data_IF_035815585118
#
_entry.id   IF_035815585118
#
_cell.length_a   1.000
_cell.length_b   1.000
_cell.length_c   1.000
_cell.angle_alpha   90.00
_cell.angle_beta   90.00
_cell.angle_gamma   90.00
#
_symmetry.space_group_name_H-M   'P 1'
#
loop_
_entity.id
_entity.type
_entity.pdbx_description
1 polymer ?
#
# COMPACT_ATOMS: atom_id res chain seq x y z
N UNK A 1 2.84 22.75 1.10
CA UNK A 1 4.53 22.93 0.75
C UNK A 1 4.74 22.73 -0.56
N UNK A 2 5.42 23.68 -0.86
CA UNK A 2 5.46 24.31 -2.58
C UNK A 2 7.01 23.27 -2.72
N UNK A 3 7.59 22.65 -3.60
CA UNK A 3 8.68 21.84 -4.02
C UNK A 3 9.18 23.00 -5.21
N UNK A 4 10.04 23.61 -5.39
CA UNK A 4 10.29 24.30 -6.20
C UNK A 4 12.37 23.27 -6.68
N UNK A 5 12.35 22.95 -8.16
CA UNK A 5 13.44 22.12 -8.57
C UNK A 5 13.79 22.35 -9.97
N UNK A 6 14.89 22.10 -10.33
CA UNK A 6 15.55 22.13 -11.82
C UNK A 6 15.66 20.74 -12.06
N UNK A 7 15.26 20.52 -13.51
CA UNK A 7 15.54 18.92 -13.90
C UNK A 7 15.65 19.53 -15.36
N UNK A 8 16.06 18.66 -16.03
CA UNK A 8 17.12 18.79 -17.73
C UNK A 8 16.96 20.54 -18.04
N UNK A 9 17.39 21.25 -17.54
CA UNK A 9 17.16 22.41 -17.61
C UNK A 9 16.08 23.45 -17.56
N UNK A 10 14.67 22.87 -17.27
CA UNK A 10 13.75 23.53 -16.70
C UNK A 10 13.62 23.56 -15.22
N UNK A 11 13.02 24.45 -14.90
CA UNK A 11 12.97 24.89 -13.32
C UNK A 11 11.17 24.46 -13.34
N UNK A 12 10.70 23.52 -12.45
CA UNK A 12 9.18 23.03 -12.53
C UNK A 12 9.36 23.33 -10.69
N UNK A 13 7.74 23.34 -10.50
CA UNK A 13 7.00 23.73 -9.23
C UNK A 13 6.47 22.41 -9.07
N UNK A 14 5.72 21.92 -7.88
CA UNK A 14 5.25 20.91 -7.81
C UNK A 14 4.59 21.73 -5.84
N UNK A 15 2.83 21.50 -5.89
CA UNK A 15 2.19 22.05 -4.84
C UNK A 15 1.69 20.71 -4.33
N UNK A 16 2.46 20.41 -3.00
CA UNK A 16 2.44 19.10 -2.46
C UNK A 16 1.36 18.81 -1.51
N UNK A 17 0.37 20.27 -1.33
CA UNK A 17 -1.07 20.40 -0.64
C UNK A 17 -1.98 19.64 -1.66
N UNK A 18 -1.58 19.57 -3.05
CA UNK A 18 -2.59 19.43 -3.89
C UNK A 18 -2.17 17.60 -4.68
N UNK A 19 -1.67 16.53 -4.03
CA UNK A 19 -1.59 15.68 -4.77
C UNK A 19 -2.84 15.31 -5.30
N UNK A 20 -2.12 14.47 -6.14
CA UNK A 20 -3.33 13.73 -7.61
C UNK A 20 -2.56 12.19 -6.92
N UNK A 21 -3.47 11.64 -6.27
CA UNK A 21 -3.86 10.01 -5.46
C UNK A 21 -3.55 9.05 -6.89
N UNK A 22 -2.82 8.54 -7.27
CA UNK A 22 -2.97 7.37 -7.83
C UNK A 22 -2.29 6.06 -7.12
N UNK A 23 -2.89 5.70 -6.37
CA UNK A 23 -2.43 4.29 -5.43
C UNK A 23 -3.51 3.64 -5.83
N UNK A 24 -3.77 2.79 -5.94
CA UNK A 24 -4.66 1.89 -6.30
C UNK A 24 -4.98 0.74 -4.44
N UNK A 25 -5.90 0.88 -3.99
CA UNK A 25 -6.00 0.10 -2.40
C UNK A 25 -6.49 -0.96 -2.34
N UNK A 26 -6.06 -1.53 -1.49
CA UNK A 26 -6.59 -2.90 -0.87
C UNK A 26 -8.15 -2.96 -0.96
N UNK A 27 -8.66 -3.60 -1.92
CA UNK A 27 -10.19 -3.63 -1.69
C UNK A 27 -10.71 -4.69 -1.63
N UNK A 28 -12.31 -4.71 -0.68
CA UNK A 28 -13.37 -5.61 -0.88
C UNK A 28 -13.69 -5.88 -1.72
N UNK A 29 -14.84 -5.06 -2.46
CA UNK A 29 -15.68 -5.51 -3.37
C UNK A 29 -14.84 -5.93 -5.02
N UNK A 30 -13.97 -5.27 -5.09
CA UNK A 30 -12.88 -5.24 -6.61
C UNK A 30 -11.74 -5.08 -6.22
N UNK A 31 -11.14 -6.21 -5.38
CA UNK A 31 -9.84 -6.40 -5.04
C UNK A 31 -8.91 -6.63 -6.32
N UNK A 32 -7.48 -6.02 -6.97
CA UNK A 32 -7.11 -6.08 -7.77
C UNK A 32 -6.58 -7.75 -7.77
N UNK A 33 -6.08 -8.49 -9.00
CA UNK A 33 -6.34 -9.97 -9.04
C UNK A 33 -5.22 -9.92 -10.24
N UNK A 34 -4.03 -9.41 -10.14
CA UNK A 34 -2.67 -9.32 -11.03
C UNK A 34 -2.22 -10.80 -10.74
N UNK A 35 -1.71 -11.00 -11.89
CA UNK A 35 -0.97 -12.21 -11.72
C UNK A 35 -1.41 -13.36 -11.79
N UNK A 36 -2.80 -13.74 -11.29
CA UNK A 36 -3.64 -14.50 -11.17
C UNK A 36 -3.97 -14.78 -9.34
N UNK A 37 -2.77 -13.67 -9.28
CA UNK A 37 -2.97 -14.00 -7.30
C UNK A 37 -4.62 -13.48 -6.86
N UNK A 38 -5.28 -14.40 -6.27
CA UNK A 38 -6.36 -14.35 -5.52
C UNK A 38 -6.65 -12.84 -4.82
N UNK A 39 -7.57 -12.19 -4.80
CA UNK A 39 -8.41 -10.75 -4.55
C UNK A 39 -8.00 -10.95 -2.45
N UNK A 40 -7.98 -9.71 -1.97
CA UNK A 40 -7.65 -9.93 -0.73
C UNK A 40 -8.99 -10.24 0.57
N UNK A 41 -8.81 -10.97 1.18
CA UNK A 41 -9.37 -11.46 2.15
C UNK A 41 -9.84 -11.20 3.33
N UNK A 42 -10.96 -10.49 3.61
CA UNK A 42 -11.50 -9.73 4.63
C UNK A 42 -12.16 -10.49 6.24
N UNK A 43 -11.99 -10.43 6.98
CA UNK A 43 -12.59 -11.12 8.08
C UNK A 43 -12.62 -11.01 9.55
N UNK A 44 -13.63 -10.58 10.45
CA UNK A 44 -14.15 -10.17 11.62
C UNK A 44 -13.05 -11.23 12.01
N UNK A 45 -11.83 -10.31 13.36
CA UNK A 45 -11.10 -11.01 14.24
C UNK A 45 -11.53 -11.64 15.29
N UNK A 46 -11.77 -12.64 15.70
CA UNK A 46 -11.73 -13.43 16.40
C UNK A 46 -10.99 -13.96 17.37
N UNK A 47 -11.24 -13.45 18.71
CA UNK A 47 -9.86 -13.91 19.86
C UNK A 47 -10.65 -14.42 21.05
N UNK A 48 -11.30 -15.86 21.21
CA UNK A 48 -11.88 -16.48 22.54
C UNK A 48 -13.10 -16.19 22.40
N UNK A 49 -13.88 -15.01 22.76
CA UNK A 49 -15.11 -14.62 23.08
C UNK A 49 -15.19 -13.36 22.37
N UNK A 50 -14.19 -12.74 22.07
CA UNK A 50 -14.06 -11.55 21.75
C UNK A 50 -14.12 -11.55 20.24
N UNK A 51 -15.59 -10.96 19.51
CA UNK A 51 -15.84 -10.99 17.94
C UNK A 51 -15.49 -9.59 17.61
N UNK A 52 -15.10 -9.08 16.55
CA UNK A 52 -14.00 -7.79 16.12
C UNK A 52 -15.32 -7.41 15.16
N UNK A 53 -16.73 -7.14 15.63
CA UNK A 53 -17.53 -7.07 14.53
C UNK A 53 -18.88 -6.22 15.63
N UNK A 54 -19.04 -4.80 15.52
CA UNK A 54 -20.64 -4.30 15.99
C UNK A 54 -21.84 -4.96 15.89
N UNK A 55 -22.22 -5.67 14.90
CA UNK A 55 -23.29 -5.64 14.70
C UNK A 55 -23.51 -7.20 14.59
N UNK A 56 -22.39 -8.23 15.55
CA UNK A 56 -22.64 -9.68 16.05
C UNK A 56 -22.16 -9.22 17.70
N UNK A 57 -22.78 -8.34 18.34
CA UNK A 57 -22.49 -7.76 19.37
C UNK A 57 -21.26 -7.86 19.87
N UNK A 58 -20.34 -7.45 19.05
CA UNK A 58 -18.48 -6.87 19.17
C UNK A 58 -18.47 -5.82 20.31
N UNK A 59 -17.43 -5.51 21.24
CA UNK A 59 -17.31 -4.18 21.32
C UNK A 59 -16.76 -2.68 20.43
N UNK A 60 -15.58 -3.19 18.79
CA UNK A 60 -15.37 -2.69 17.84
C UNK A 60 -15.76 -3.38 16.72
N UNK A 61 -15.70 -2.33 15.57
CA UNK A 61 -15.22 -3.28 14.37
C UNK A 61 -13.52 -3.52 14.00
N UNK A 62 -13.66 -4.90 13.99
CA UNK A 62 -11.61 -5.35 14.12
C UNK A 62 -11.55 -6.39 12.92
N UNK A 63 -11.04 -6.46 11.82
CA UNK A 63 -10.90 -6.90 11.09
C UNK A 63 -9.58 -7.31 10.83
N UNK A 64 -9.33 -8.69 10.35
CA UNK A 64 -7.90 -9.41 10.08
C UNK A 64 -8.26 -9.13 7.99
N UNK A 65 -7.37 -8.75 7.71
CA UNK A 65 -6.80 -8.38 6.06
C UNK A 65 -6.13 -9.31 5.79
N UNK A 66 -6.08 -10.14 4.56
CA UNK A 66 -5.47 -11.31 4.17
C UNK A 66 -4.93 -10.91 2.88
N UNK A 67 -3.79 -10.12 2.42
CA UNK A 67 -3.64 -10.00 1.04
C UNK A 67 -1.95 -10.10 0.34
N UNK A 68 -1.70 -10.22 -0.87
CA UNK A 68 -0.48 -10.34 -1.94
C UNK A 68 -0.04 -8.90 -2.05
N UNK A 69 0.95 -8.19 -1.84
CA UNK A 69 1.00 -6.83 -1.80
C UNK A 69 1.14 -7.11 -3.34
N UNK A 70 1.80 -7.68 -3.99
CA UNK A 70 2.36 -7.55 -5.54
C UNK A 70 0.91 -7.78 -6.46
N UNK A 71 0.19 -8.38 -5.92
CA UNK A 71 -0.93 -8.65 -6.59
C UNK A 71 -2.44 -7.72 -6.24
N UNK A 72 -2.73 -7.24 -4.73
CA UNK A 72 -3.67 -6.40 -4.60
C UNK A 72 -3.81 -4.65 -4.55
N UNK A 73 -2.80 -4.55 -4.69
CA UNK A 73 -2.53 -2.72 -4.28
C UNK A 73 -1.32 -2.38 -5.17
N UNK A 74 -1.42 -0.65 -5.64
CA UNK A 74 0.19 -0.52 -5.77
C UNK A 74 1.42 -0.72 -4.60
N UNK A 75 2.59 -0.69 -4.96
CA UNK A 75 3.16 -1.48 -4.25
C UNK A 75 5.25 -1.31 -4.57
N UNK A 76 5.71 -1.52 -3.92
CA UNK A 76 6.53 -1.20 -3.99
C UNK A 76 7.80 -2.33 -3.62
N UNK A 77 9.20 -2.99 -4.43
CA UNK A 77 10.01 -3.62 -3.80
C UNK A 77 11.29 -3.56 -2.94
N UNK A 78 11.76 -4.17 -2.59
CA UNK A 78 13.24 -4.09 -2.50
C UNK A 78 14.11 -6.00 -3.09
N UNK A 79 15.27 -5.84 -3.05
CA UNK A 79 16.60 -7.15 -3.75
C UNK A 79 15.77 -8.17 -3.09
N UNK A 80 14.88 -7.78 -1.78
CA UNK A 80 14.85 -9.22 -1.31
C UNK A 80 13.55 -9.97 -2.29
N UNK A 81 12.79 -9.76 -2.90
CA UNK A 81 12.05 -10.14 -3.47
C UNK A 81 12.60 -11.54 -4.83
N UNK A 82 14.16 -11.04 -4.76
CA UNK A 82 14.10 -11.94 -6.01
C UNK A 82 15.64 -12.41 -5.10
N UNK A 83 16.86 -12.36 -3.97
CA UNK A 83 17.78 -12.55 -3.58
C UNK A 83 17.31 -13.67 -2.49
N UNK A 84 18.29 -14.27 -2.60
CA UNK A 84 18.55 -15.59 -1.74
C UNK A 84 18.69 -15.25 -0.27
N UNK A 85 19.72 -13.91 0.25
CA UNK A 85 19.94 -13.35 1.32
C UNK A 85 18.68 -12.54 1.62
N UNK A 86 18.67 -12.25 3.14
CA UNK A 86 17.13 -11.41 3.17
C UNK A 86 17.49 -10.02 3.29
N UNK A 87 16.30 -9.11 2.97
CA UNK A 87 16.65 -7.82 2.84
C UNK A 87 15.15 -7.50 2.76
N UNK A 88 14.92 -6.42 3.46
CA UNK A 88 13.41 -5.63 3.64
C UNK A 88 13.51 -4.88 2.67
N UNK A 89 12.16 -4.39 3.01
CA UNK A 89 11.89 -2.71 1.88
C UNK A 89 11.44 -1.81 2.53
N UNK A 90 11.75 -1.89 4.09
CA UNK A 90 11.59 -0.93 5.17
C UNK A 90 13.03 -0.05 5.61
N UNK A 91 14.19 -1.00 4.88
CA UNK A 91 15.25 -0.76 5.05
C UNK A 91 16.20 0.23 4.30
N UNK A 92 14.88 0.22 2.74
CA UNK A 92 15.03 0.54 1.70
C UNK A 92 14.74 1.99 1.45
N UNK A 93 13.17 2.13 2.32
CA UNK A 93 12.31 3.53 1.81
C UNK A 93 13.21 4.37 2.45
N UNK A 94 13.84 5.57 1.91
CA UNK A 94 13.87 6.54 2.38
C UNK A 94 12.90 8.19 1.59
N UNK A 95 12.43 8.99 3.26
CA UNK A 95 11.63 9.84 2.56
C UNK A 95 12.42 11.00 1.71
N UNK A 96 11.90 10.66 0.84
CA UNK A 96 12.51 11.70 -0.71
C UNK A 96 11.35 11.90 -1.46
N UNK A 97 11.29 12.37 -2.76
CA UNK A 97 10.56 12.86 -3.67
C UNK A 97 11.58 11.98 -5.19
N UNK A 98 10.71 10.98 -5.75
CA UNK A 98 11.21 10.61 -6.73
C UNK A 98 10.60 11.63 -8.32
N UNK A 99 11.10 11.52 -9.10
CA UNK A 99 10.49 11.89 -10.21
C UNK A 99 10.71 10.42 -10.84
N UNK A 100 9.20 10.32 -11.54
CA UNK A 100 9.12 9.17 -12.31
C UNK A 100 8.74 9.46 -13.49
N UNK A 101 9.19 8.02 -14.47
CA UNK A 101 8.47 8.20 -16.07
C UNK A 101 7.56 6.82 -16.08
N UNK A 102 6.91 7.40 -16.53
CA UNK A 102 5.92 6.66 -17.77
C UNK A 102 6.69 5.44 -18.45
#
# INVERSE_FOLDING_TARGET
MILTFTHSKRNLIADLTKPLDISISVHRDHSVSSFGIAGAIYKDYVAGDLIGNKALGGPCNLETITFTPHGNSTHTECLGHIADEAYFVNDCINDRFYLATL
#
